data_IF_083121088970
#
_entry.id   IF_083121088970
#
_cell.length_a   1.000
_cell.length_b   1.000
_cell.length_c   1.000
_cell.angle_alpha   90.00
_cell.angle_beta   90.00
_cell.angle_gamma   90.00
#
_symmetry.space_group_name_H-M   'P 1'
#
loop_
_entity.id
_entity.type
_entity.pdbx_description
1 polymer ?
#
# COMPACT_ATOMS: atom_id res chain seq x y z
N UNK A 1 27.85 -9.78 -54.17
CA UNK A 1 26.40 -10.81 -53.60
C UNK A 1 26.12 -9.91 -52.56
N UNK A 2 24.88 -9.52 -52.65
CA UNK A 2 23.86 -8.76 -51.71
C UNK A 2 24.12 -9.14 -50.24
N UNK A 3 23.63 -7.88 -49.50
CA UNK A 3 23.80 -7.49 -47.92
C UNK A 3 22.50 -9.02 -47.94
N UNK A 4 22.25 -9.13 -46.51
CA UNK A 4 21.26 -9.67 -45.60
C UNK A 4 21.49 -9.54 -44.08
N UNK A 5 20.71 -8.20 -43.46
CA UNK A 5 20.66 -8.80 -42.44
C UNK A 5 19.87 -9.63 -41.73
N UNK A 6 20.00 -9.74 -39.86
CA UNK A 6 18.59 -10.18 -39.91
C UNK A 6 19.16 -10.39 -37.99
N UNK A 7 18.35 -9.13 -37.35
CA UNK A 7 18.43 -9.57 -35.95
C UNK A 7 16.94 -9.84 -35.99
N UNK A 8 16.99 -10.69 -34.40
CA UNK A 8 15.59 -10.83 -34.01
C UNK A 8 16.37 -11.30 -32.59
N UNK A 9 16.23 -10.29 -31.17
CA UNK A 9 15.69 -11.73 -29.84
C UNK A 9 14.46 -11.37 -29.37
N UNK A 10 13.96 -12.19 -29.56
CA UNK A 10 12.79 -12.32 -28.80
C UNK A 10 12.87 -12.44 -27.36
N UNK A 11 12.85 -11.37 -26.42
CA UNK A 11 12.24 -11.35 -24.75
C UNK A 11 10.87 -11.98 -24.65
N UNK A 12 10.95 -13.10 -23.05
CA UNK A 12 9.65 -13.57 -22.86
C UNK A 12 8.85 -12.37 -22.94
N UNK A 13 7.20 -12.69 -23.16
CA UNK A 13 5.92 -11.86 -23.15
C UNK A 13 5.94 -11.49 -21.21
N UNK A 14 6.16 -10.23 -20.91
CA UNK A 14 5.52 -9.91 -19.03
C UNK A 14 4.25 -10.30 -19.37
N UNK A 15 3.18 -10.92 -18.45
CA UNK A 15 2.06 -10.80 -17.95
C UNK A 15 1.34 -9.30 -18.12
N UNK A 16 0.45 -9.48 -18.45
CA UNK A 16 -0.52 -8.29 -18.24
C UNK A 16 -0.92 -8.08 -17.01
N UNK A 17 -0.09 -7.54 -15.28
CA UNK A 17 -0.74 -6.61 -14.30
C UNK A 17 -2.25 -6.08 -14.55
N UNK A 18 -3.08 -6.09 -14.51
CA UNK A 18 -4.27 -5.36 -14.51
C UNK A 18 -4.37 -4.77 -13.68
N UNK A 19 -4.30 -3.23 -14.07
CA UNK A 19 -3.92 -2.32 -12.79
C UNK A 19 -5.53 -2.03 -12.95
N UNK A 20 -6.62 -1.89 -12.02
CA UNK A 20 -7.88 -1.52 -11.97
C UNK A 20 -7.79 0.23 -11.24
N UNK A 21 -7.92 0.72 -12.54
CA UNK A 21 -7.61 2.53 -12.52
C UNK A 21 -8.95 2.74 -11.60
N UNK A 22 -9.29 2.84 -10.13
CA UNK A 22 -9.86 3.53 -9.44
C UNK A 22 -9.56 4.92 -9.83
N UNK A 23 -10.64 5.09 -11.09
CA UNK A 23 -10.76 6.70 -11.66
C UNK A 23 -11.94 7.13 -10.03
N UNK A 24 -11.56 7.66 -9.39
CA UNK A 24 -12.31 9.24 -8.47
C UNK A 24 -11.07 10.08 -7.95
N UNK A 25 -11.78 11.24 -8.08
CA UNK A 25 -11.66 12.32 -7.39
C UNK A 25 -10.27 13.27 -7.31
N UNK A 26 -9.93 14.01 -8.24
CA UNK A 26 -9.55 15.54 -8.48
C UNK A 26 -10.48 16.40 -9.65
N UNK A 27 -11.71 17.08 -9.03
CA UNK A 27 -12.37 18.07 -9.63
C UNK A 27 -12.03 19.21 -9.04
N UNK A 28 -11.25 20.21 -9.32
CA UNK A 28 -10.46 21.46 -8.88
C UNK A 28 -11.51 22.10 -8.32
N UNK A 29 -11.44 22.86 -7.46
CA UNK A 29 -12.15 24.23 -6.77
C UNK A 29 -12.25 25.79 -7.60
N UNK A 30 -13.63 25.85 -8.09
CA UNK A 30 -13.95 27.27 -7.99
C UNK A 30 -15.20 27.62 -7.25
N UNK A 31 -14.50 28.16 -6.47
CA UNK A 31 -15.51 29.03 -5.29
C UNK A 31 -15.72 29.90 -6.04
N UNK A 32 -16.72 30.50 -6.64
CA UNK A 32 -17.26 31.87 -6.77
C UNK A 32 -18.60 32.17 -5.47
N UNK A 33 -18.61 32.99 -4.77
CA UNK A 33 -19.46 33.54 -3.73
C UNK A 33 -20.94 34.05 -4.68
N UNK A 34 -22.15 33.73 -4.16
CA UNK A 34 -23.38 34.96 -3.85
C UNK A 34 -24.59 33.71 -3.90
N UNK A 35 -25.27 34.67 -2.99
CA UNK A 35 -26.86 34.28 -3.17
C UNK A 35 -27.48 33.90 -1.96
N UNK A 36 -28.44 34.93 -1.01
CA UNK A 36 -29.30 34.36 0.23
C UNK A 36 -30.27 33.51 -0.17
N UNK A 37 -30.91 32.46 0.35
CA UNK A 37 -32.11 32.02 0.29
C UNK A 37 -32.52 31.18 1.36
N UNK A 38 -33.11 31.69 2.28
CA UNK A 38 -33.80 30.81 3.32
C UNK A 38 -34.67 29.52 2.97
N UNK A 39 -34.44 28.56 3.85
CA UNK A 39 -34.86 27.27 3.65
C UNK A 39 -33.99 26.01 4.12
N UNK A 40 -34.46 25.75 5.32
CA UNK A 40 -33.36 24.80 6.46
C UNK A 40 -33.57 23.33 5.52
N UNK A 41 -32.18 23.45 4.97
CA UNK A 41 -31.89 21.90 5.11
C UNK A 41 -31.08 20.99 6.08
N UNK A 42 -31.20 20.24 6.73
CA UNK A 42 -30.43 19.58 7.57
C UNK A 42 -28.59 19.55 6.76
N UNK A 43 -27.64 20.33 7.31
CA UNK A 43 -26.53 20.76 7.43
C UNK A 43 -25.37 19.51 7.19
N UNK A 44 -25.32 18.67 6.32
CA UNK A 44 -23.58 18.18 6.08
C UNK A 44 -23.38 17.63 7.08
N UNK A 45 -23.33 16.30 6.80
CA UNK A 45 -22.57 15.25 7.85
C UNK A 45 -20.60 15.61 7.17
N UNK A 46 -20.48 16.78 8.42
CA UNK A 46 -19.16 17.01 8.62
C UNK A 46 -18.40 16.00 8.65
N UNK A 47 -17.74 14.94 7.90
CA UNK A 47 -16.94 13.55 8.07
C UNK A 47 -16.09 14.53 9.27
N UNK A 48 -16.01 13.34 10.34
CA UNK A 48 -15.65 13.58 11.38
C UNK A 48 -14.24 13.38 10.75
N UNK A 49 -13.25 14.68 11.82
CA UNK A 49 -12.09 14.34 11.58
C UNK A 49 -11.00 13.26 12.44
N UNK A 50 -9.92 12.89 12.18
CA UNK A 50 -8.91 12.04 12.86
C UNK A 50 -9.38 12.00 14.44
N UNK A 51 -9.94 10.51 15.11
CA UNK A 51 -10.11 10.69 16.53
C UNK A 51 -8.96 10.08 17.47
N UNK A 52 -8.83 10.42 18.56
CA UNK A 52 -7.73 9.73 18.88
C UNK A 52 -8.34 8.09 19.44
N UNK A 53 -7.04 7.10 19.96
CA UNK A 53 -7.90 5.59 20.08
C UNK A 53 -7.03 5.12 21.32
N UNK A 54 -7.28 4.25 21.56
CA UNK A 54 -6.30 3.83 22.58
C UNK A 54 -5.41 2.34 21.68
N UNK A 55 -4.25 2.42 22.42
CA UNK A 55 -2.87 1.60 21.63
C UNK A 55 -3.36 -0.14 22.67
N UNK A 56 -4.58 -0.48 21.87
CA UNK A 56 -5.11 -2.04 22.75
C UNK A 56 -5.65 -2.80 21.63
N UNK A 57 -5.62 -4.04 21.56
CA UNK A 57 -6.33 -4.66 20.77
C UNK A 57 -7.93 -4.32 20.29
N UNK A 58 -8.08 -3.99 18.96
CA UNK A 58 -9.80 -3.80 18.44
C UNK A 58 -10.49 -4.71 18.17
N UNK A 59 -11.55 -4.84 19.24
CA UNK A 59 -11.82 -5.72 19.13
C UNK A 59 -13.13 -5.76 17.95
N UNK A 60 -13.56 -4.52 17.54
CA UNK A 60 -14.58 -4.47 16.52
C UNK A 60 -14.41 -4.70 14.99
N UNK A 61 -14.34 -5.88 14.41
CA UNK A 61 -13.40 -6.54 13.84
C UNK A 61 -13.93 -5.88 11.85
N UNK A 62 -14.30 -5.05 11.75
CA UNK A 62 -14.72 -4.07 10.34
C UNK A 62 -13.29 -2.93 10.65
N UNK A 63 -13.74 -2.40 11.93
CA UNK A 63 -12.44 -0.92 12.49
C UNK A 63 -11.46 -1.42 12.05
N UNK A 64 -11.10 -3.21 12.59
CA UNK A 64 -9.56 -3.30 13.24
C UNK A 64 -9.39 -3.42 11.89
N UNK A 65 -9.79 -4.15 10.87
CA UNK A 65 -9.62 -4.10 9.36
C UNK A 65 -9.18 -2.94 8.59
N UNK A 66 -10.05 -1.85 8.93
CA UNK A 66 -9.70 -0.51 8.25
C UNK A 66 -8.72 -0.13 8.29
N UNK A 67 -8.24 -0.26 10.42
CA UNK A 67 -7.36 0.49 10.29
C UNK A 67 -5.76 -0.44 10.53
N UNK A 68 -6.06 -1.76 10.12
CA UNK A 68 -4.94 -2.42 9.66
C UNK A 68 -4.26 -1.94 7.92
N UNK A 69 -5.62 -1.65 7.60
CA UNK A 69 -5.08 -1.40 6.03
C UNK A 69 -4.50 0.15 5.84
N UNK A 70 -5.12 0.92 6.81
CA UNK A 70 -4.80 2.36 6.83
C UNK A 70 -3.10 2.39 7.42
N UNK A 71 -2.80 1.97 8.71
CA UNK A 71 -1.77 2.14 9.17
C UNK A 71 -0.84 1.01 8.64
N UNK A 72 -0.76 -0.19 7.84
CA UNK A 72 0.02 -0.66 7.06
C UNK A 72 0.14 -0.15 5.86
N UNK A 73 -0.39 0.73 5.75
CA UNK A 73 -0.20 2.09 3.97
C UNK A 73 1.03 2.79 4.41
N UNK A 74 0.59 3.17 5.83
CA UNK A 74 1.22 4.75 6.20
C UNK A 74 2.60 3.86 7.04
N UNK A 75 2.76 3.10 7.23
CA UNK A 75 4.31 2.18 7.75
C UNK A 75 4.93 1.66 6.25
N UNK A 76 4.67 1.36 5.31
CA UNK A 76 5.28 1.18 4.85
C UNK A 76 5.48 1.92 3.74
N UNK A 77 4.79 3.14 3.59
CA UNK A 77 5.19 4.40 2.87
C UNK A 77 6.37 5.10 3.77
N UNK A 78 6.35 5.20 5.47
CA UNK A 78 7.32 5.76 5.91
C UNK A 78 8.40 4.91 5.93
N UNK A 79 8.44 3.68 5.88
CA UNK A 79 9.90 3.19 5.36
C UNK A 79 10.68 3.11 4.33
N UNK A 80 9.71 2.97 2.98
CA UNK A 80 10.23 3.77 2.27
C UNK A 80 11.12 4.70 2.08
N UNK A 81 10.30 6.06 3.07
CA UNK A 81 10.80 7.54 2.99
C UNK A 81 12.30 7.21 3.95
N UNK A 82 12.60 6.89 5.47
CA UNK A 82 13.72 6.28 5.61
C UNK A 82 14.68 5.84 4.95
N UNK A 83 14.16 4.72 4.13
CA UNK A 83 15.62 4.07 3.74
C UNK A 83 16.42 5.33 2.54
N UNK A 84 15.54 5.86 1.79
CA UNK A 84 15.33 6.92 0.36
C UNK A 84 16.01 7.89 1.04
N UNK A 85 15.59 8.56 1.97
CA UNK A 85 16.15 9.74 2.51
C UNK A 85 17.24 9.69 3.36
N UNK A 86 17.58 8.44 4.12
CA UNK A 86 18.57 8.28 5.10
C UNK A 86 19.72 6.73 3.48
N UNK A 87 19.40 6.57 3.35
CA UNK A 87 20.27 5.00 2.21
C UNK A 87 20.43 4.33 3.22
N UNK A 88 19.86 4.00 4.67
CA UNK A 88 19.77 2.78 5.22
C UNK A 88 18.94 1.78 4.91
N UNK A 89 19.80 0.22 5.03
CA UNK A 89 19.26 -0.86 4.93
C UNK A 89 17.53 -0.85 5.88
N UNK A 90 16.69 -1.26 5.43
CA UNK A 90 15.50 -1.45 6.52
C UNK A 90 14.34 -2.73 5.63
N UNK A 91 14.27 -3.19 6.57
CA UNK A 91 12.98 -4.79 6.42
C UNK A 91 11.90 -4.20 7.21
N UNK A 92 10.81 -4.39 6.33
CA UNK A 92 9.43 -4.76 7.23
C UNK A 92 8.83 -5.47 6.85
N UNK A 93 7.95 -6.40 8.38
CA UNK A 93 6.79 -7.50 8.00
C UNK A 93 5.95 -6.92 8.42
N UNK A 94 4.88 -7.69 7.82
CA UNK A 94 3.62 -7.29 8.54
C UNK A 94 2.94 -8.63 8.13
N UNK A 95 1.94 -9.18 8.78
CA UNK A 95 1.28 -10.27 7.89
C UNK A 95 -0.37 -10.00 8.92
N UNK A 96 -1.10 -10.12 8.22
CA UNK A 96 -2.45 -10.13 8.25
C UNK A 96 -3.24 -10.57 8.71
N UNK A 97 -4.88 -11.24 9.72
CA UNK A 97 -5.02 -12.00 9.85
C UNK A 97 -5.71 -13.14 9.20
N UNK A 98 -5.62 -12.86 7.81
CA UNK A 98 -5.82 -13.89 7.14
C UNK A 98 -4.21 -14.78 6.29
N UNK A 99 -2.97 -14.32 7.32
CA UNK A 99 -2.29 -15.14 7.51
C UNK A 99 -1.49 -14.63 5.85
N UNK A 100 -1.59 -13.34 4.99
CA UNK A 100 -0.76 -12.85 3.69
C UNK A 100 0.26 -11.71 4.08
N UNK A 101 1.35 -11.76 3.92
CA UNK A 101 2.59 -11.45 4.39
C UNK A 101 3.06 -10.29 3.44
N UNK A 102 2.75 -9.07 4.02
CA UNK A 102 3.03 -8.06 3.38
C UNK A 102 4.66 -7.72 3.73
N UNK A 103 5.30 -7.36 2.52
CA UNK A 103 7.04 -6.85 3.20
C UNK A 103 7.01 -5.19 2.46
N UNK A 104 7.95 -4.98 2.70
CA UNK A 104 8.62 -3.62 2.19
C UNK A 104 10.53 -4.37 2.68
N UNK A 105 11.34 -4.17 2.01
CA UNK A 105 12.90 -4.60 1.99
C UNK A 105 13.96 -3.40 1.33
N UNK A 106 14.73 -3.23 1.46
CA UNK A 106 15.97 -2.74 0.76
C UNK A 106 16.95 -3.83 -0.12
N UNK A 107 17.58 -3.58 -1.01
CA UNK A 107 18.03 -4.34 -1.76
C UNK A 107 19.20 -5.59 -1.11
N UNK A 108 19.69 -5.24 -0.21
CA UNK A 108 20.75 -5.95 0.29
C UNK A 108 20.13 -7.41 1.81
N UNK A 109 18.51 -6.90 2.24
CA UNK A 109 17.95 -7.56 2.61
C UNK A 109 16.72 -8.48 1.69
N UNK A 110 16.79 -7.88 0.32
CA UNK A 110 15.49 -8.50 -0.36
C UNK A 110 15.64 -10.12 -0.19
N UNK A 111 16.83 -10.71 -0.34
CA UNK A 111 17.09 -12.35 -0.36
C UNK A 111 16.09 -12.47 0.82
N UNK A 112 16.25 -12.34 2.17
CA UNK A 112 15.58 -12.50 2.96
C UNK A 112 13.87 -13.42 3.19
N UNK A 113 12.86 -12.38 1.44
CA UNK A 113 11.88 -12.62 1.19
C UNK A 113 11.61 -13.24 0.27
N UNK A 114 12.71 -13.30 -0.86
CA UNK A 114 12.48 -13.88 -1.61
C UNK A 114 12.89 -15.58 -1.96
N UNK A 115 13.90 -15.77 -1.02
CA UNK A 115 15.05 -16.76 -1.27
C UNK A 115 14.05 -17.56 -0.50
N UNK A 116 14.24 -19.12 -0.96
CA UNK A 116 13.68 -20.32 -0.27
C UNK A 116 14.20 -20.39 1.36
N UNK A 117 15.24 -19.99 1.40
CA UNK A 117 16.07 -20.31 2.76
C UNK A 117 14.93 -19.20 3.71
N UNK A 118 15.23 -17.65 3.52
CA UNK A 118 14.29 -16.84 4.61
C UNK A 118 13.07 -16.86 4.04
N UNK A 119 12.19 -17.62 3.38
CA UNK A 119 10.76 -18.14 2.97
C UNK A 119 10.60 -19.17 4.22
N UNK A 120 11.29 -20.13 4.37
CA UNK A 120 11.35 -20.75 5.43
C UNK A 120 11.48 -20.58 6.69
N UNK A 121 12.26 -20.05 7.11
CA UNK A 121 12.61 -19.48 8.12
C UNK A 121 11.14 -18.30 8.58
N UNK A 122 10.50 -17.38 7.94
CA UNK A 122 9.58 -16.77 8.02
C UNK A 122 8.37 -17.74 8.00
N UNK A 123 8.12 -19.03 7.59
CA UNK A 123 7.12 -19.53 7.54
C UNK A 123 7.37 -20.26 8.70
N UNK A 124 8.55 -20.51 9.37
CA UNK A 124 8.49 -21.53 10.83
C UNK A 124 7.86 -21.03 11.57
N UNK A 125 8.59 -19.53 11.26
CA UNK A 125 8.25 -18.40 12.72
C UNK A 125 6.74 -18.17 12.96
N UNK A 126 6.39 -17.93 11.47
CA UNK A 126 4.82 -17.43 11.85
C UNK A 126 3.76 -19.42 12.18
N UNK A 127 4.33 -20.44 11.89
CA UNK A 127 3.63 -21.54 12.22
C UNK A 127 3.94 -22.09 13.81
N UNK A 128 4.52 -21.07 14.32
CA UNK A 128 4.92 -21.75 15.50
C UNK A 128 3.59 -21.24 16.75
N UNK A 129 3.14 -22.67 17.47
CA UNK A 129 2.29 -22.46 18.16
C UNK A 129 2.17 -21.58 19.55
#
# INVERSE_FOLDING_TARGET
MHAQDQGAAGGPPVPDDGFIADHDAASGADDDDDDDNAGGKPTTDKKAGRRKIKIEFIQDKSRRHITFSKRKAGIMKKAYELSTLTGTQVLLLVVSETGLVYTFTTAKLQPLVTQPEGKNLIQACLNAP
#
